data_IF_137498549493
#
_entry.id   IF_137498549493
#
_cell.length_a   1.000
_cell.length_b   1.000
_cell.length_c   1.000
_cell.angle_alpha   90.00
_cell.angle_beta   90.00
_cell.angle_gamma   90.00
#
_symmetry.space_group_name_H-M   'P 1'
#
loop_
_entity.id
_entity.type
_entity.pdbx_description
1 polymer ?
#
# COMPACT_ATOMS: atom_id res chain seq x y z
N UNK A 1 21.83 4.68 -62.90
CA UNK A 1 22.54 5.70 -63.28
C UNK A 1 21.32 6.39 -62.76
N UNK A 2 22.55 7.65 -61.99
CA UNK A 2 22.05 9.27 -61.44
C UNK A 2 21.35 8.78 -59.80
N UNK A 3 21.78 9.42 -59.07
CA UNK A 3 22.56 10.27 -58.58
C UNK A 3 22.49 10.43 -56.82
N UNK A 4 23.44 10.30 -55.75
CA UNK A 4 23.59 11.28 -54.46
C UNK A 4 22.83 12.66 -53.91
N UNK A 5 22.86 12.14 -53.04
CA UNK A 5 23.08 13.05 -52.23
C UNK A 5 22.37 14.59 -52.37
N UNK A 6 21.87 15.44 -50.88
CA UNK A 6 21.86 16.80 -50.06
C UNK A 6 21.09 16.68 -49.03
N UNK A 7 21.66 16.61 -48.15
CA UNK A 7 22.40 18.09 -47.25
C UNK A 7 21.02 18.28 -46.53
N UNK A 8 21.06 18.35 -45.26
CA UNK A 8 21.13 19.17 -44.17
C UNK A 8 20.59 20.45 -44.31
N UNK A 9 19.74 20.74 -43.54
CA UNK A 9 19.62 22.37 -42.99
C UNK A 9 19.15 21.49 -41.56
N UNK A 10 20.09 22.74 -40.51
CA UNK A 10 19.74 23.07 -39.42
C UNK A 10 18.66 24.05 -39.58
N UNK A 11 17.75 24.41 -38.49
CA UNK A 11 17.01 25.69 -38.37
C UNK A 11 16.36 25.20 -36.99
N UNK A 12 16.69 25.43 -35.94
CA UNK A 12 16.29 26.30 -34.47
C UNK A 12 15.45 27.10 -34.31
N UNK A 13 14.48 26.97 -33.67
CA UNK A 13 13.79 27.88 -32.86
C UNK A 13 12.22 28.23 -33.26
N UNK A 14 11.21 27.93 -32.13
CA UNK A 14 10.20 28.78 -31.48
C UNK A 14 9.42 27.74 -30.99
N UNK A 15 9.62 28.03 -29.62
CA UNK A 15 8.56 27.15 -28.49
C UNK A 15 7.33 28.03 -28.26
N UNK A 16 6.38 26.17 -28.03
CA UNK A 16 5.31 26.35 -28.04
C UNK A 16 4.87 26.80 -26.01
N UNK A 17 4.79 27.23 -25.43
CA UNK A 17 4.36 27.26 -24.52
C UNK A 17 2.59 26.86 -24.12
N UNK A 18 2.59 25.56 -24.37
CA UNK A 18 1.84 24.65 -23.76
C UNK A 18 1.11 24.70 -22.57
N UNK A 19 0.08 26.29 -22.13
CA UNK A 19 -0.46 25.97 -20.83
C UNK A 19 -1.46 24.35 -20.75
N UNK A 20 -0.53 24.04 -19.74
CA UNK A 20 -1.15 22.71 -19.46
C UNK A 20 -1.86 22.72 -17.99
N UNK A 21 -2.63 22.91 -17.60
CA UNK A 21 -3.19 23.09 -15.80
C UNK A 21 -2.78 22.46 -15.27
N UNK A 22 -1.83 23.19 -14.05
CA UNK A 22 -1.36 22.33 -12.98
C UNK A 22 -2.95 22.35 -11.99
N UNK A 23 -3.81 21.87 -12.44
CA UNK A 23 -4.62 21.55 -11.17
C UNK A 23 -4.18 21.66 -9.94
N UNK A 24 -3.50 21.99 -8.86
CA UNK A 24 -3.20 22.24 -7.46
C UNK A 24 -4.08 20.67 -7.06
N UNK A 25 -4.41 19.35 -6.72
CA UNK A 25 -4.89 18.42 -6.24
C UNK A 25 -3.71 18.19 -4.97
N UNK A 26 -4.19 19.45 -4.21
CA UNK A 26 -3.29 18.88 -2.53
C UNK A 26 -4.24 17.51 -2.13
N UNK A 27 -3.62 17.00 -2.99
CA UNK A 27 -4.16 15.38 -2.16
C UNK A 27 -3.09 14.72 -1.21
N UNK A 28 -3.00 15.27 -0.59
CA UNK A 28 -2.46 15.18 1.18
C UNK A 28 -3.07 14.19 1.94
N UNK A 29 -2.52 12.68 0.64
CA UNK A 29 -1.74 11.50 1.45
C UNK A 29 -1.00 11.08 1.17
N UNK A 30 0.32 12.00 1.45
CA UNK A 30 1.48 11.33 2.17
C UNK A 30 0.97 10.66 3.09
N UNK A 31 0.70 9.66 2.75
CA UNK A 31 1.47 7.79 3.58
C UNK A 31 2.21 7.66 2.81
N UNK A 32 3.69 8.14 3.44
CA UNK A 32 4.85 8.29 3.03
C UNK A 32 5.32 6.53 3.67
N UNK A 33 5.88 5.94 2.74
CA UNK A 33 6.86 4.98 2.82
C UNK A 33 6.49 3.82 4.27
N UNK A 34 6.34 3.13 3.92
CA UNK A 34 7.13 1.42 3.67
C UNK A 34 5.44 -0.07 3.88
N UNK A 35 5.87 -0.73 2.88
CA UNK A 35 4.78 -1.84 2.69
C UNK A 35 3.53 -1.74 2.34
N UNK A 36 3.11 -2.03 1.56
CA UNK A 36 1.53 -2.48 1.36
C UNK A 36 1.09 -3.17 2.50
N UNK A 37 0.74 -2.25 3.78
CA UNK A 37 -0.33 -3.11 5.16
C UNK A 37 -1.25 -4.06 4.58
N UNK A 38 -0.86 -5.23 4.75
CA UNK A 38 -1.39 -6.33 4.29
C UNK A 38 -2.84 -6.18 5.03
N UNK A 39 -3.81 -5.99 3.78
CA UNK A 39 -5.41 -5.86 4.15
C UNK A 39 -5.89 -6.73 5.30
N UNK A 40 -6.02 -6.22 6.62
CA UNK A 40 -6.11 -7.10 7.18
C UNK A 40 -7.66 -6.95 7.85
N UNK A 41 -8.52 -7.91 8.24
CA UNK A 41 -10.02 -8.15 8.34
C UNK A 41 -10.25 -7.24 9.70
N UNK A 42 -9.48 -6.87 10.63
CA UNK A 42 -9.52 -5.93 11.76
C UNK A 42 -8.54 -5.01 12.00
N UNK A 43 -9.17 -3.55 12.17
CA UNK A 43 -8.32 -2.55 12.49
C UNK A 43 -7.99 -2.20 14.24
N UNK A 44 -8.57 -3.09 14.97
CA UNK A 44 -7.99 -3.16 16.36
C UNK A 44 -7.42 -4.32 16.65
N UNK A 45 -6.62 -4.66 17.80
CA UNK A 45 -5.80 -5.99 17.95
C UNK A 45 -7.21 -6.67 19.12
N UNK A 46 -7.45 -8.14 18.71
CA UNK A 46 -8.31 -9.20 18.95
C UNK A 46 -7.93 -9.21 20.57
N UNK A 47 -7.18 -8.61 21.38
CA UNK A 47 -6.69 -9.26 22.38
C UNK A 47 -7.24 -7.72 23.30
N UNK A 48 -6.41 -6.35 23.00
CA UNK A 48 -6.68 -5.57 24.05
C UNK A 48 -7.14 -4.13 23.42
N UNK A 49 -7.82 -3.93 22.13
CA UNK A 49 -8.53 -3.00 21.58
C UNK A 49 -7.35 -2.36 20.76
N UNK A 50 -6.37 -2.01 20.85
CA UNK A 50 -5.18 -1.07 20.27
C UNK A 50 -4.98 -1.57 19.17
N UNK A 51 -4.27 -0.34 18.69
CA UNK A 51 -4.44 -0.37 17.02
C UNK A 51 -3.28 -1.80 16.00
N UNK A 52 -4.25 -2.00 14.90
CA UNK A 52 -3.35 -3.13 14.23
C UNK A 52 -1.79 -2.57 14.27
N UNK A 53 -0.72 -3.22 14.38
CA UNK A 53 0.71 -3.16 13.55
C UNK A 53 0.45 -4.14 12.10
N UNK A 54 0.68 -3.58 11.28
CA UNK A 54 0.74 -4.22 9.92
C UNK A 54 1.72 -5.44 9.70
N UNK A 55 2.74 -4.96 10.36
CA UNK A 55 3.93 -6.20 10.01
C UNK A 55 4.10 -7.15 11.03
N UNK A 56 2.37 -7.61 11.81
CA UNK A 56 2.34 -8.46 12.89
C UNK A 56 1.08 -9.39 12.17
N UNK A 57 0.33 -8.67 10.83
CA UNK A 57 -0.23 -9.67 10.30
C UNK A 57 -0.09 -11.22 10.23
N UNK A 58 -1.17 -12.26 10.45
CA UNK A 58 -0.94 -13.71 10.27
C UNK A 58 -2.32 -14.47 9.27
N UNK A 59 -1.88 -15.17 8.55
CA UNK A 59 -3.12 -15.70 7.77
C UNK A 59 -3.90 -16.90 8.68
N UNK A 60 -5.40 -16.81 8.63
CA UNK A 60 -6.21 -17.34 9.60
C UNK A 60 -7.37 -17.45 8.29
N UNK A 61 -7.84 -18.50 8.15
CA UNK A 61 -8.97 -19.06 7.22
C UNK A 61 -9.41 -17.91 5.67
N UNK A 62 -7.85 -18.01 5.34
CA UNK A 62 -7.83 -17.57 4.05
C UNK A 62 -7.95 -15.88 4.27
N UNK A 63 -7.93 -14.98 5.00
CA UNK A 63 -7.59 -13.99 5.71
C UNK A 63 -6.55 -13.56 6.33
N UNK A 64 -6.18 -12.05 6.20
CA UNK A 64 -4.97 -11.60 7.24
C UNK A 64 -5.73 -10.84 8.59
N UNK A 65 -5.15 -11.49 9.26
CA UNK A 65 -5.59 -11.09 11.08
C UNK A 65 -4.25 -10.30 11.21
N UNK A 66 -4.50 -9.07 12.34
CA UNK A 66 -3.64 -8.11 12.50
C UNK A 66 -3.60 -8.03 13.82
N UNK A 67 -2.06 -7.89 14.52
CA UNK A 67 -2.06 -7.51 16.10
C UNK A 67 -1.16 -6.16 16.26
N UNK A 68 -1.63 -5.79 17.49
CA UNK A 68 -0.81 -4.73 18.27
C UNK A 68 0.87 -4.59 17.86
N UNK A 69 1.22 -6.34 18.69
CA UNK A 69 2.51 -6.37 18.95
C UNK A 69 2.66 -7.80 18.54
N UNK A 70 4.06 -8.51 17.72
CA UNK A 70 4.66 -9.65 17.78
C UNK A 70 4.51 -10.80 19.00
N UNK A 71 4.06 -10.52 20.09
CA UNK A 71 3.59 -11.34 21.06
C UNK A 71 2.29 -11.48 20.95
N UNK A 72 1.09 -10.80 20.65
CA UNK A 72 -0.36 -10.97 20.17
C UNK A 72 -0.22 -11.92 19.53
N UNK A 73 0.51 -11.79 18.27
CA UNK A 73 0.84 -13.07 16.90
C UNK A 73 1.54 -14.54 17.61
N UNK A 74 2.29 -14.26 18.35
CA UNK A 74 3.01 -15.51 19.24
C UNK A 74 2.07 -16.34 19.76
N UNK A 75 1.36 -15.88 20.86
CA UNK A 75 0.44 -16.11 21.40
C UNK A 75 -1.29 -16.60 20.35
N UNK A 76 -1.15 -16.01 19.13
CA UNK A 76 -2.39 -16.57 18.39
C UNK A 76 -1.95 -18.02 17.79
N UNK A 77 -0.50 -17.91 17.49
CA UNK A 77 -0.60 -19.22 16.53
C UNK A 77 -0.83 -20.39 17.41
N UNK A 78 -0.41 -20.40 18.97
CA UNK A 78 -0.94 -21.58 19.86
C UNK A 78 -2.36 -21.69 19.94
N UNK A 79 -3.39 -20.69 19.88
CA UNK A 79 -4.80 -20.67 20.50
C UNK A 79 -4.92 -21.92 19.02
N UNK A 80 -6.27 -22.82 19.88
CA UNK A 80 -7.31 -23.12 19.05
C UNK A 80 -8.15 -22.56 17.95
N UNK A 81 -8.22 -23.30 17.05
CA UNK A 81 -9.52 -22.35 16.32
C UNK A 81 -10.96 -21.66 16.82
N UNK A 82 -11.62 -22.26 17.68
CA UNK A 82 -12.21 -21.90 18.69
C UNK A 82 -11.89 -20.51 18.88
N UNK A 83 -11.20 -20.24 20.05
CA UNK A 83 -10.64 -19.40 20.74
C UNK A 83 -10.43 -18.25 19.75
N UNK A 84 -9.15 -18.46 18.94
CA UNK A 84 -9.05 -17.18 17.75
C UNK A 84 -10.37 -16.85 16.87
N UNK A 85 -11.42 -17.74 16.78
CA UNK A 85 -12.58 -17.08 16.30
C UNK A 85 -13.14 -16.39 17.27
N UNK A 86 -13.33 -16.56 18.73
CA UNK A 86 -14.21 -15.87 19.65
C UNK A 86 -13.19 -14.50 19.60
N UNK A 87 -11.71 -14.57 19.88
CA UNK A 87 -11.29 -12.99 19.86
C UNK A 87 -11.38 -12.35 18.37
N UNK A 88 -11.41 -12.85 17.11
CA UNK A 88 -11.52 -12.14 15.69
C UNK A 88 -12.87 -11.74 16.18
N UNK A 89 -13.88 -12.42 16.40
CA UNK A 89 -15.48 -11.49 16.56
C UNK A 89 -15.50 -9.95 16.98
N UNK A 90 -14.56 -9.93 18.12
CA UNK A 90 -14.64 -9.06 18.94
C UNK A 90 -14.41 -7.51 18.28
N UNK A 91 -13.07 -7.56 17.14
CA UNK A 91 -12.69 -6.71 16.65
C UNK A 91 -13.07 -6.54 15.13
N UNK A 92 -13.69 -7.08 14.80
CA UNK A 92 -14.22 -7.45 13.14
C UNK A 92 -15.67 -6.74 12.45
#
# INVERSE_FOLDING_TARGET
>A
MKTKMKALALALLAGVAIAGGCDNNKDDRAMSETRPAMATVNSECPYTGGKVNPATAVSYKGQNVGFCCNGCASSWAKLTDAEKDTNLAAVR
#
